data_IF_259805608013
#
_entry.id   IF_259805608013
#
_cell.length_a   1.000
_cell.length_b   1.000
_cell.length_c   1.000
_cell.angle_alpha   90.00
_cell.angle_beta   90.00
_cell.angle_gamma   90.00
#
_symmetry.space_group_name_H-M   'P 1'
#
loop_
_entity.id
_entity.type
_entity.pdbx_description
1 polymer ?
#
# COMPACT_ATOMS: atom_id res chain seq x y z
N UNK A 1 28.53 -51.71 22.12
CA UNK A 1 27.14 -51.56 22.77
C UNK A 1 27.12 -50.61 24.14
N UNK A 2 25.97 -49.93 24.45
CA UNK A 2 25.52 -49.60 25.54
C UNK A 2 25.71 -48.00 26.24
N UNK A 3 23.94 -47.59 25.98
CA UNK A 3 23.47 -45.76 25.51
C UNK A 3 22.97 -46.08 27.05
N UNK A 4 23.54 -45.02 27.99
CA UNK A 4 22.80 -45.11 28.98
C UNK A 4 22.58 -43.45 29.72
N UNK A 5 22.32 -42.51 29.22
CA UNK A 5 21.61 -41.10 29.46
C UNK A 5 21.42 -40.07 28.54
N UNK A 6 20.32 -39.63 28.20
CA UNK A 6 20.36 -38.66 27.68
C UNK A 6 19.43 -37.45 28.30
N UNK A 7 20.25 -36.10 29.19
CA UNK A 7 19.41 -35.48 29.72
C UNK A 7 19.89 -33.90 30.21
N UNK A 8 20.49 -33.76 29.01
CA UNK A 8 21.36 -32.49 28.70
C UNK A 8 20.56 -32.04 27.79
N UNK A 9 19.23 -32.09 26.97
CA UNK A 9 18.06 -31.87 26.37
C UNK A 9 17.22 -30.95 27.59
N UNK A 10 16.99 -29.67 26.48
CA UNK A 10 16.43 -28.61 27.44
C UNK A 10 17.01 -27.41 28.65
N UNK A 11 18.69 -26.91 28.00
CA UNK A 11 18.82 -25.75 28.80
C UNK A 11 19.57 -24.91 27.54
N UNK A 12 18.85 -24.37 26.13
CA UNK A 12 19.32 -23.65 25.62
C UNK A 12 18.03 -22.88 24.58
N UNK A 13 16.84 -23.68 25.59
CA UNK A 13 15.83 -22.60 24.61
C UNK A 13 15.09 -21.41 25.24
N UNK A 14 16.13 -20.63 26.13
CA UNK A 14 15.78 -19.58 26.44
C UNK A 14 16.47 -18.51 25.55
N UNK A 15 16.50 -18.42 24.25
CA UNK A 15 16.50 -17.03 23.45
C UNK A 15 15.21 -16.81 22.86
N UNK A 16 14.25 -16.46 23.95
CA UNK A 16 12.86 -15.87 23.60
C UNK A 16 13.42 -14.96 22.96
N UNK A 17 13.94 -14.65 21.39
CA UNK A 17 13.87 -13.44 20.30
C UNK A 17 12.09 -13.07 20.92
N UNK A 18 11.55 -12.46 21.44
CA UNK A 18 10.52 -12.00 21.69
C UNK A 18 10.10 -11.14 20.24
N UNK A 19 9.47 -12.01 19.48
CA UNK A 19 8.68 -11.44 18.20
C UNK A 19 8.16 -10.29 18.22
N UNK A 20 9.04 -9.17 17.93
CA UNK A 20 8.24 -8.15 18.02
C UNK A 20 7.40 -7.84 16.34
N UNK A 21 6.57 -8.89 16.45
CA UNK A 21 5.92 -8.41 15.07
C UNK A 21 4.64 -7.35 15.43
N UNK A 22 5.33 -5.96 14.71
CA UNK A 22 4.79 -4.72 14.94
C UNK A 22 3.61 -5.45 13.65
N UNK A 23 2.57 -5.29 14.65
CA UNK A 23 1.11 -5.37 13.30
C UNK A 23 1.40 -4.31 12.11
N UNK A 24 1.87 -4.99 11.25
CA UNK A 24 1.98 -3.77 10.19
C UNK A 24 0.57 -3.73 9.49
N UNK A 25 0.00 -2.63 10.49
CA UNK A 25 -1.58 -2.08 10.44
C UNK A 25 -1.46 -1.89 8.68
N UNK A 26 -1.92 -2.96 8.14
CA UNK A 26 -2.37 -2.48 6.61
C UNK A 26 -3.37 -1.54 6.25
N UNK A 27 -3.72 -0.83 7.07
CA UNK A 27 -4.71 -0.11 6.94
C UNK A 27 -3.85 1.67 6.48
N UNK A 28 -2.60 1.70 6.76
CA UNK A 28 -1.89 2.56 5.94
C UNK A 28 -0.47 2.46 4.86
N UNK A 29 -1.16 1.62 4.16
CA UNK A 29 -0.39 1.23 2.68
C UNK A 29 -1.29 2.64 1.98
N UNK A 30 -0.55 3.74 2.31
CA UNK A 30 -0.79 5.09 1.05
C UNK A 30 -0.29 4.24 0.07
N UNK A 31 -1.10 3.22 -0.72
CA UNK A 31 -0.99 3.24 -1.94
C UNK A 31 -0.23 3.85 -2.96
N UNK A 32 0.90 4.00 -3.45
CA UNK A 32 1.38 4.19 -4.42
C UNK A 32 0.37 3.67 -5.99
N UNK A 33 -0.66 3.84 -5.52
CA UNK A 33 -1.82 4.00 -6.91
C UNK A 33 -1.63 5.14 -7.70
N UNK A 34 -1.39 5.22 -8.20
CA UNK A 34 -0.96 6.09 -9.79
C UNK A 34 -2.52 5.91 -10.22
N UNK A 35 -2.61 7.53 -9.88
CA UNK A 35 -3.73 8.29 -9.94
C UNK A 35 -4.06 9.27 -11.35
N UNK A 36 -4.77 9.46 -12.34
CA UNK A 36 -4.72 10.09 -13.29
C UNK A 36 -5.78 11.50 -13.12
N UNK A 37 -5.12 12.50 -13.88
CA UNK A 37 -5.90 13.99 -13.96
C UNK A 37 -6.03 14.53 -15.22
N UNK A 38 -6.93 14.84 -15.47
CA UNK A 38 -7.28 15.88 -16.97
C UNK A 38 -6.64 17.42 -16.63
N UNK A 39 -5.91 17.75 -17.87
CA UNK A 39 -4.95 18.97 -17.06
C UNK A 39 -5.24 19.56 -15.75
N UNK A 40 -5.27 20.78 -15.44
CA UNK A 40 -5.64 21.20 -14.20
C UNK A 40 -7.19 20.68 -13.34
N UNK A 41 -7.73 20.23 -13.49
CA UNK A 41 -8.46 19.45 -12.97
C UNK A 41 -8.28 19.43 -11.44
N UNK A 42 -9.19 19.64 -10.26
CA UNK A 42 -9.32 18.91 -9.15
C UNK A 42 -9.34 17.84 -8.53
N UNK A 43 -10.00 17.41 -10.05
CA UNK A 43 -10.38 16.08 -9.65
C UNK A 43 -9.79 15.17 -10.25
N UNK A 44 -9.41 13.94 -9.57
CA UNK A 44 -8.26 12.78 -10.25
C UNK A 44 -9.32 11.27 -10.33
N UNK A 45 -8.80 10.64 -10.83
CA UNK A 45 -9.26 9.00 -11.18
C UNK A 45 -8.83 8.46 -11.03
N UNK A 46 -8.61 6.68 -10.38
CA UNK A 46 -8.16 5.82 -10.06
C UNK A 46 -7.91 5.07 -11.62
N UNK A 47 -8.83 4.92 -12.33
CA UNK A 47 -8.44 4.13 -13.67
C UNK A 47 -8.20 5.24 -15.06
N UNK A 48 -7.54 4.84 -15.63
CA UNK A 48 -7.66 5.81 -16.87
C UNK A 48 -8.46 5.90 -17.83
N UNK A 49 -9.20 4.73 -17.66
CA UNK A 49 -10.61 3.82 -18.72
C UNK A 49 -11.41 4.98 -18.16
N UNK A 50 -12.07 5.98 -17.83
CA UNK A 50 -12.47 6.64 -17.11
C UNK A 50 -13.24 7.10 -17.97
N UNK A 51 -14.74 7.46 -18.42
CA UNK A 51 -15.16 8.38 -19.54
C UNK A 51 -14.56 10.25 -19.85
N UNK A 52 -14.41 10.14 -18.51
CA UNK A 52 -13.87 12.10 -18.19
C UNK A 52 -12.20 12.07 -18.80
N UNK A 53 -11.82 11.35 -18.75
CA UNK A 53 -10.36 11.05 -19.51
C UNK A 53 -10.31 10.97 -20.58
N UNK A 54 -11.30 10.14 -21.33
CA UNK A 54 -11.25 9.45 -22.64
C UNK A 54 -11.96 10.90 -23.80
N UNK A 55 -12.12 11.76 -22.99
CA UNK A 55 -12.64 12.90 -23.45
C UNK A 55 -11.89 14.16 -23.06
N UNK A 56 -10.69 13.90 -22.50
CA UNK A 56 -9.76 14.96 -21.99
C UNK A 56 -9.20 15.68 -23.30
N UNK A 57 -9.21 16.99 -23.63
CA UNK A 57 -8.25 17.39 -24.26
C UNK A 57 -7.08 18.18 -24.07
N UNK A 58 -6.87 18.41 -22.62
CA UNK A 58 -6.08 18.84 -22.28
C UNK A 58 -4.50 18.31 -22.01
N UNK A 59 -4.72 16.78 -22.09
CA UNK A 59 -3.43 16.07 -21.73
C UNK A 59 -4.05 15.27 -19.98
N UNK A 60 -3.68 13.91 -20.22
CA UNK A 60 -3.83 13.19 -18.78
C UNK A 60 -2.35 13.51 -18.51
N UNK A 61 -2.51 13.89 -17.19
CA UNK A 61 -1.23 13.94 -16.06
C UNK A 61 -1.30 12.47 -15.18
N UNK A 62 -0.55 11.80 -14.76
CA UNK A 62 -0.30 10.39 -14.11
C UNK A 62 0.82 10.97 -13.01
N UNK A 63 -0.27 10.74 -11.37
CA UNK A 63 0.68 11.01 -10.32
C UNK A 63 0.15 10.13 -9.43
N UNK A 64 1.11 10.18 -8.54
CA UNK A 64 0.60 9.06 -6.64
C UNK A 64 -0.65 10.00 -6.49
N UNK A 65 -1.25 9.04 -5.99
CA UNK A 65 -2.62 9.27 -4.77
C UNK A 65 -2.31 10.19 -3.94
N UNK A 66 -1.21 10.07 -3.06
CA UNK A 66 -0.67 11.22 -2.35
C UNK A 66 -0.42 12.22 -2.99
N UNK A 67 0.51 12.47 -3.55
CA UNK A 67 0.73 13.74 -4.50
C UNK A 67 -0.57 14.49 -4.77
N UNK A 68 -1.88 13.81 -5.65
CA UNK A 68 -2.84 14.25 -6.02
C UNK A 68 -3.96 15.12 -4.70
N UNK A 69 -3.70 13.92 -3.55
CA UNK A 69 -4.14 14.57 -2.21
C UNK A 69 -3.48 16.34 -1.35
N UNK A 70 -1.70 16.13 -1.62
CA UNK A 70 -1.07 17.21 -1.47
C UNK A 70 -1.16 18.13 -2.03
N UNK A 71 -1.45 17.96 -3.43
CA UNK A 71 -2.04 19.39 -4.34
C UNK A 71 -3.89 19.50 -3.54
N UNK A 72 -4.32 19.21 -3.05
CA UNK A 72 -5.48 19.35 -2.60
C UNK A 72 -6.92 19.20 -3.62
N UNK A 73 -6.29 17.76 -4.59
CA UNK A 73 -7.30 17.35 -5.52
C UNK A 73 -8.17 16.16 -4.80
N UNK A 74 -9.44 16.42 -5.14
CA UNK A 74 -10.54 15.42 -4.77
C UNK A 74 -10.31 14.14 -5.35
N UNK A 75 -10.57 12.72 -5.11
CA UNK A 75 -11.00 11.78 -5.79
C UNK A 75 -12.18 11.87 -6.39
N UNK A 76 -12.46 11.06 -7.81
CA UNK A 76 -13.91 10.97 -8.31
C UNK A 76 -14.95 10.15 -7.38
N UNK A 77 -15.75 10.56 -7.35
CA UNK A 77 -17.08 9.60 -7.11
C UNK A 77 -17.79 8.78 -7.78
N UNK A 78 -17.40 8.55 -8.63
CA UNK A 78 -18.02 7.92 -9.58
C UNK A 78 -18.22 6.68 -9.78
N UNK A 79 -19.29 5.41 -9.14
CA UNK A 79 -19.41 4.09 -8.97
C UNK A 79 -19.70 3.47 -10.29
N UNK A 80 -18.53 3.59 -11.26
CA UNK A 80 -18.30 3.05 -12.51
C UNK A 80 -18.34 3.81 -13.93
#
# INVERSE_FOLDING_TARGET
MSIKQPIILILLMAFISLGMTKKIDTSDIKSDSSVYVCGASMIYHRSKSHSALGRCKSGIKKMTDTKAIDLGKRVCRCSR
#
